data_IF_230051601878
#
_entry.id   IF_230051601878
#
_cell.length_a   1.000
_cell.length_b   1.000
_cell.length_c   1.000
_cell.angle_alpha   90.00
_cell.angle_beta   90.00
_cell.angle_gamma   90.00
#
_symmetry.space_group_name_H-M   'P 1'
#
loop_
_entity.id
_entity.type
_entity.pdbx_description
1 polymer ?
#
# COMPACT_ATOMS: atom_id res chain seq x y z
N UNK A 1 10.30 -22.15 -3.86
CA UNK A 1 10.88 -20.98 -2.85
C UNK A 1 11.89 -19.83 -3.44
N UNK A 2 12.58 -20.04 -4.66
CA UNK A 2 13.28 -18.92 -5.60
C UNK A 2 12.35 -18.06 -5.79
N UNK A 3 11.19 -18.14 -6.45
CA UNK A 3 10.67 -16.35 -6.85
C UNK A 3 10.26 -15.24 -6.15
N UNK A 4 9.75 -15.92 -4.85
CA UNK A 4 9.60 -14.76 -3.40
C UNK A 4 10.53 -13.60 -3.08
N UNK A 5 11.99 -14.69 -3.37
CA UNK A 5 12.91 -14.17 -2.75
C UNK A 5 13.81 -13.11 -4.10
N UNK A 6 13.39 -13.52 -5.12
CA UNK A 6 14.08 -12.56 -6.29
C UNK A 6 13.37 -11.07 -6.28
N UNK A 7 12.11 -11.48 -5.95
CA UNK A 7 10.96 -9.54 -5.61
C UNK A 7 11.78 -8.91 -5.10
N UNK A 8 11.91 -9.22 -3.76
CA UNK A 8 12.17 -8.50 -2.81
C UNK A 8 13.98 -7.69 -2.65
N UNK A 9 14.56 -8.36 -3.74
CA UNK A 9 15.80 -7.40 -4.42
C UNK A 9 14.89 -6.84 -5.82
N UNK A 10 14.52 -7.30 -6.87
CA UNK A 10 13.74 -6.53 -7.53
C UNK A 10 13.51 -5.31 -7.56
N UNK A 11 12.34 -4.82 -6.44
CA UNK A 11 12.10 -3.84 -5.98
C UNK A 11 13.24 -2.40 -5.52
N UNK A 12 14.51 -2.82 -5.79
CA UNK A 12 15.66 -2.23 -4.86
C UNK A 12 16.38 -1.52 -5.55
N UNK A 13 15.77 -1.72 -7.45
CA UNK A 13 16.74 -0.81 -8.20
C UNK A 13 16.41 -0.75 -9.54
N UNK A 14 15.60 -1.92 -10.18
CA UNK A 14 15.28 -1.72 -11.67
C UNK A 14 13.37 -1.40 -11.48
N UNK A 15 13.06 -0.33 -12.23
CA UNK A 15 12.17 -0.30 -12.34
C UNK A 15 11.16 -1.34 -13.49
N UNK A 16 10.03 -2.41 -12.57
CA UNK A 16 9.29 -3.62 -13.37
C UNK A 16 8.32 -3.37 -14.33
N UNK A 17 8.56 -1.85 -14.54
CA UNK A 17 7.66 -1.73 -15.65
C UNK A 17 7.94 -0.85 -16.93
N UNK A 18 9.58 -0.94 -17.53
CA UNK A 18 9.83 -0.99 -18.63
C UNK A 18 9.79 -2.34 -19.87
N UNK A 19 8.53 -3.47 -18.83
CA UNK A 19 8.36 -4.55 -19.51
C UNK A 19 7.10 -4.67 -19.34
N UNK A 20 6.33 -5.74 -20.31
CA UNK A 20 5.29 -6.67 -20.36
C UNK A 20 4.92 -6.61 -18.37
N UNK A 21 3.63 -6.34 -18.34
CA UNK A 21 3.36 -6.29 -16.83
C UNK A 21 3.34 -7.87 -16.80
N UNK A 22 3.85 -8.59 -15.38
CA UNK A 22 3.88 -9.74 -15.17
C UNK A 22 2.65 -10.15 -15.23
N UNK A 23 2.12 -11.40 -15.01
CA UNK A 23 1.09 -11.99 -15.25
C UNK A 23 -0.29 -12.22 -13.84
N UNK A 24 -0.83 -11.74 -14.04
CA UNK A 24 -2.36 -11.48 -13.15
C UNK A 24 -1.36 -9.53 -11.84
N UNK A 25 -0.70 -8.80 -12.79
CA UNK A 25 -0.69 -7.68 -12.35
C UNK A 25 -0.85 -6.72 -13.26
N UNK A 26 -2.01 -5.83 -12.72
CA UNK A 26 -2.73 -4.87 -13.46
C UNK A 26 -2.18 -2.89 -12.95
N UNK A 27 -2.94 -2.66 -13.94
CA UNK A 27 -3.01 -0.89 -13.57
C UNK A 27 -3.81 -0.27 -13.09
N UNK A 28 -3.73 0.65 -12.24
CA UNK A 28 -5.19 1.24 -11.76
C UNK A 28 -5.73 1.62 -13.19
N UNK A 29 -7.23 1.82 -12.76
CA UNK A 29 -8.16 2.14 -13.95
C UNK A 29 -8.22 3.52 -14.32
N UNK A 30 -7.89 4.32 -15.61
CA UNK A 30 -7.54 5.59 -16.07
C UNK A 30 -8.32 6.23 -15.38
N UNK A 31 -9.67 5.86 -14.86
CA UNK A 31 -10.55 7.21 -13.95
C UNK A 31 -10.20 7.11 -12.49
N UNK A 32 -9.55 5.64 -11.99
CA UNK A 32 -9.04 5.92 -10.92
C UNK A 32 -7.70 6.88 -10.54
N UNK A 33 -6.84 6.80 -11.73
CA UNK A 33 -5.57 7.55 -11.66
C UNK A 33 -6.38 9.04 -11.94
N UNK A 34 -7.30 9.67 -12.89
CA UNK A 34 -7.66 10.84 -12.72
C UNK A 34 -7.90 11.37 -11.31
N UNK A 35 -8.45 10.74 -10.79
CA UNK A 35 -9.10 11.02 -9.56
C UNK A 35 -8.36 11.57 -8.14
N UNK A 36 -7.18 10.54 -8.76
CA UNK A 36 -5.97 10.78 -7.03
C UNK A 36 -5.26 11.32 -7.36
N UNK A 37 -3.98 10.90 -9.04
CA UNK A 37 -3.10 11.77 -9.49
C UNK A 37 -2.93 13.11 -8.82
N UNK A 38 -4.10 14.04 -8.51
CA UNK A 38 -3.83 15.05 -7.82
C UNK A 38 -3.69 15.18 -6.59
N UNK A 39 -3.54 14.21 -5.83
CA UNK A 39 -3.64 14.25 -4.02
C UNK A 39 -1.94 13.40 -3.89
N UNK A 40 -1.15 12.76 -5.10
CA UNK A 40 0.13 12.15 -5.35
C UNK A 40 1.04 12.60 -6.46
N UNK A 41 1.24 14.22 -6.75
CA UNK A 41 1.77 14.27 -7.85
C UNK A 41 3.64 13.93 -7.78
N UNK A 42 3.94 13.25 -6.75
CA UNK A 42 5.32 12.41 -6.98
C UNK A 42 5.38 11.33 -7.76
N UNK A 43 3.37 10.67 -7.62
CA UNK A 43 3.44 8.83 -8.58
C UNK A 43 3.31 9.62 -9.64
N UNK A 44 3.79 9.09 -11.19
CA UNK A 44 2.80 8.49 -12.03
C UNK A 44 2.19 7.39 -11.64
N UNK A 45 0.99 7.33 -11.58
CA UNK A 45 -0.12 6.59 -11.12
C UNK A 45 -0.47 5.25 -12.10
N UNK A 46 -0.31 5.75 -13.43
CA UNK A 46 -0.48 5.06 -14.64
C UNK A 46 0.78 3.95 -14.79
N UNK A 47 1.66 4.42 -14.19
CA UNK A 47 3.22 3.68 -14.34
C UNK A 47 3.62 2.98 -12.95
N UNK A 48 3.58 3.98 -12.26
CA UNK A 48 4.53 4.04 -11.10
C UNK A 48 3.89 3.09 -10.35
N UNK A 49 2.93 2.24 -9.82
CA UNK A 49 2.10 1.48 -9.29
C UNK A 49 1.33 0.33 -9.97
N UNK A 50 1.76 -1.40 -9.30
CA UNK A 50 1.09 -2.25 -10.10
C UNK A 50 -0.03 -2.87 -8.77
N UNK A 51 -1.49 -3.25 -9.57
CA UNK A 51 -2.19 -3.51 -8.41
C UNK A 51 -2.42 -5.04 -8.92
N UNK A 52 -2.84 -5.80 -7.68
CA UNK A 52 -3.30 -7.58 -7.59
C UNK A 52 -4.06 -7.79 -7.26
N UNK A 53 -5.52 -8.22 -8.18
CA UNK A 53 -6.57 -8.02 -7.14
C UNK A 53 -6.98 -9.88 -6.98
N UNK A 54 -6.49 -10.83 -7.05
CA UNK A 54 -6.23 -11.82 -6.92
C UNK A 54 -6.11 -12.53 -5.36
N UNK A 55 -5.83 -12.13 -4.86
CA UNK A 55 -5.84 -11.99 -3.27
C UNK A 55 -4.35 -11.55 -2.68
N UNK A 56 -4.73 -11.74 -1.26
CA UNK A 56 -3.24 -11.74 -0.44
C UNK A 56 -2.43 -12.71 -0.72
N UNK A 57 -1.11 -12.66 -0.49
CA UNK A 57 0.40 -13.32 -0.61
C UNK A 57 0.29 -14.47 1.06
N UNK A 58 0.75 -15.47 0.78
CA UNK A 58 0.22 -16.43 1.64
C UNK A 58 0.82 -16.05 3.22
N UNK A 59 2.20 -14.94 3.09
CA UNK A 59 2.81 -15.07 4.41
C UNK A 59 1.74 -13.13 4.89
N UNK A 60 1.76 -12.53 4.36
CA UNK A 60 0.55 -11.24 4.68
C UNK A 60 -0.42 -12.20 5.46
N UNK A 61 -1.52 -13.21 5.41
CA UNK A 61 -2.41 -13.84 5.73
C UNK A 61 -1.37 -14.40 6.98
N UNK A 62 -0.21 -15.01 6.51
CA UNK A 62 0.21 -15.70 8.07
C UNK A 62 0.72 -14.89 9.38
N UNK A 63 0.95 -13.59 9.18
CA UNK A 63 1.86 -12.79 10.17
C UNK A 63 1.32 -11.64 10.23
N UNK A 64 0.35 -11.15 9.47
CA UNK A 64 -0.56 -9.85 9.75
C UNK A 64 -1.10 -9.84 11.24
N UNK A 65 -1.19 -8.67 11.99
CA UNK A 65 -1.55 -8.45 13.32
C UNK A 65 -3.20 -8.65 12.81
N UNK A 66 -3.98 -7.66 11.77
CA UNK A 66 -4.93 -7.95 11.55
C UNK A 66 -5.07 -8.09 10.09
N UNK A 67 -6.11 -8.81 10.06
CA UNK A 67 -6.40 -9.30 8.45
C UNK A 67 -6.79 -8.13 7.59
N UNK A 68 -5.75 -8.11 6.64
CA UNK A 68 -5.81 -6.84 5.73
C UNK A 68 -6.47 -6.85 4.46
N UNK A 69 -6.95 -5.63 3.89
CA UNK A 69 -8.23 -5.65 3.06
C UNK A 69 -6.94 -5.72 1.74
N UNK A 70 -5.84 -5.33 1.76
CA UNK A 70 -4.75 -5.02 0.81
C UNK A 70 -3.15 -4.73 1.46
N UNK A 71 -1.97 -4.93 0.88
CA UNK A 71 -1.04 -4.60 1.38
C UNK A 71 0.13 -3.76 0.21
N UNK A 72 0.49 -3.49 0.58
CA UNK A 72 1.78 -2.31 -0.14
C UNK A 72 3.52 -3.18 0.35
N UNK A 73 3.95 -3.38 -0.60
CA UNK A 73 5.61 -3.51 -0.90
C UNK A 73 5.85 -2.85 -1.68
N UNK A 74 6.67 -1.23 -1.67
CA UNK A 74 7.11 -0.26 -2.73
C UNK A 74 6.34 0.10 -3.43
N UNK A 75 6.43 -0.62 -4.65
CA UNK A 75 5.43 0.23 -5.85
C UNK A 75 4.42 -1.22 -5.99
N UNK A 76 4.25 -1.91 -5.48
CA UNK A 76 3.35 -3.39 -5.54
C UNK A 76 2.06 -3.46 -4.81
N UNK A 77 1.11 -3.83 -4.92
CA UNK A 77 -0.07 -3.41 -4.33
C UNK A 77 -0.77 -4.65 -4.31
N UNK A 78 -1.19 -5.64 -3.61
CA UNK A 78 -2.23 -6.64 -3.41
C UNK A 78 -3.50 -6.32 -2.69
N UNK A 79 -4.03 -6.37 -3.14
CA UNK A 79 -5.96 -6.26 -2.55
C UNK A 79 -7.09 -7.88 -3.01
N UNK A 80 -7.72 -7.53 -1.27
CA UNK A 80 -8.04 -8.82 -1.68
C UNK A 80 -9.26 -8.45 -2.46
N UNK A 81 -9.97 -9.60 -3.41
CA UNK A 81 -10.77 -9.66 -4.64
C UNK A 81 -12.32 -8.91 -3.91
N UNK A 82 -13.04 -8.49 -3.00
CA UNK A 82 -14.09 -7.64 -2.35
C UNK A 82 -13.59 -6.60 -2.07
N UNK A 83 -12.00 -5.86 -2.22
CA UNK A 83 -11.86 -4.89 -1.48
C UNK A 83 -11.64 -3.63 -3.08
N UNK A 84 -11.26 -3.96 -4.06
CA UNK A 84 -10.63 -3.12 -4.59
C UNK A 84 -12.35 -2.70 -5.59
N UNK A 85 -12.71 -1.72 -4.93
CA UNK A 85 -14.56 -0.70 -5.65
C UNK A 85 -13.94 0.88 -5.66
N UNK A 86 -13.08 1.28 -7.04
CA UNK A 86 -12.88 2.42 -6.97
C UNK A 86 -13.59 3.39 -7.35
N UNK A 87 -14.89 3.15 -7.43
CA UNK A 87 -16.12 3.68 -7.54
C UNK A 87 -17.04 4.04 -6.53
N UNK A 88 -16.47 3.50 -5.50
CA UNK A 88 -17.04 3.53 -3.78
C UNK A 88 -16.36 4.58 -2.72
N UNK A 89 -16.78 5.61 -1.99
CA UNK A 89 -16.41 5.96 -1.04
C UNK A 89 -14.59 4.86 -0.45
N UNK A 90 -15.19 3.50 0.08
CA UNK A 90 -14.58 3.13 1.10
C UNK A 90 -13.21 2.68 -0.26
N UNK A 91 -13.22 2.34 -1.11
CA UNK A 91 -12.49 1.69 -1.98
C UNK A 91 -11.96 2.44 -2.63
N UNK A 92 -12.14 3.84 -2.77
CA UNK A 92 -11.38 5.43 -2.66
C UNK A 92 -10.22 5.71 -1.92
N UNK A 93 -10.80 5.36 -0.64
CA UNK A 93 -10.09 5.55 0.66
C UNK A 93 -8.83 4.21 0.92
N UNK A 94 -9.32 3.27 0.45
CA UNK A 94 -8.50 2.12 0.65
C UNK A 94 -7.28 2.38 -0.60
N UNK A 95 -7.39 2.81 -1.97
CA UNK A 95 -6.92 2.84 -2.55
C UNK A 95 -5.80 4.03 -2.22
N UNK A 96 -6.31 5.51 -1.47
CA UNK A 96 -5.73 6.08 -1.45
C UNK A 96 -4.33 5.73 0.27
N UNK A 97 -4.82 5.08 0.66
CA UNK A 97 -4.10 3.90 1.90
C UNK A 97 -2.88 4.04 1.64
N UNK A 98 -3.10 2.95 0.91
CA UNK A 98 -1.99 2.10 0.13
C UNK A 98 -1.10 2.74 -0.86
N UNK A 99 -1.26 3.85 -1.56
CA UNK A 99 -0.71 5.30 -2.16
C UNK A 99 -0.05 5.95 -1.48
N UNK A 100 -0.57 5.84 -0.14
CA UNK A 100 0.80 6.79 0.63
C UNK A 100 1.67 5.61 1.05
N UNK A 101 1.47 4.62 1.26
CA UNK A 101 2.24 3.27 1.84
C UNK A 101 3.67 3.52 0.19
N UNK A 102 2.81 3.32 -0.75
CA UNK A 102 3.77 3.74 -1.60
C UNK A 102 4.42 5.39 -1.77
N UNK A 103 4.39 6.09 -1.65
CA UNK A 103 5.05 7.43 -1.29
C UNK A 103 6.29 7.21 -0.19
N UNK A 104 5.94 6.60 0.96
CA UNK A 104 6.80 5.83 2.17
C UNK A 104 7.77 5.48 1.67
N UNK A 105 7.52 4.43 1.23
CA UNK A 105 8.57 3.53 0.60
C UNK A 105 9.81 4.36 -0.77
N UNK A 106 8.59 5.31 -1.39
CA UNK A 106 9.93 6.33 -2.31
C UNK A 106 10.62 6.79 -1.41
N UNK A 107 10.35 7.45 0.19
CA UNK A 107 10.88 8.71 0.34
C UNK A 107 11.70 8.18 1.31
N UNK A 108 11.54 6.76 1.64
CA UNK A 108 12.34 5.99 3.02
C UNK A 108 12.94 4.87 2.43
N UNK A 109 13.12 3.77 1.11
CA UNK A 109 13.28 2.96 0.23
C UNK A 109 12.96 1.93 1.04
N UNK A 110 13.06 0.61 1.00
CA UNK A 110 12.45 -0.51 1.73
C UNK A 110 13.02 -0.91 3.16
N UNK A 111 14.07 -1.09 3.45
CA UNK A 111 15.05 -0.96 4.35
C UNK A 111 14.65 0.14 5.68
N UNK A 112 14.60 1.59 4.80
CA UNK A 112 14.34 2.78 5.96
C UNK A 112 12.38 2.81 6.38
N UNK A 113 11.35 1.96 5.70
CA UNK A 113 10.35 2.10 5.68
C UNK A 113 10.05 1.05 7.19
N UNK A 114 10.61 -0.22 6.36
CA UNK A 114 10.46 -1.56 7.21
C UNK A 114 11.00 -1.11 9.16
N UNK A 115 12.34 -0.18 8.91
CA UNK A 115 12.98 -0.17 10.55
C UNK A 115 12.01 1.18 11.35
N UNK A 116 11.57 1.69 10.22
CA UNK A 116 10.64 2.87 10.82
C UNK A 116 9.04 2.06 11.66
N UNK A 117 8.75 1.19 10.86
CA UNK A 117 6.96 0.93 11.09
C UNK A 117 7.37 0.06 11.94
N UNK A 118 8.76 -1.28 11.80
CA UNK A 118 8.85 -2.27 13.12
C UNK A 118 9.16 -1.43 14.26
N UNK A 119 9.89 -0.85 14.48
CA UNK A 119 10.66 0.26 15.66
C UNK A 119 9.25 0.79 16.22
N UNK A 120 8.42 1.38 15.78
CA UNK A 120 7.25 2.18 15.98
C UNK A 120 5.73 0.97 16.80
N UNK A 121 6.02 -0.10 15.71
CA UNK A 121 5.57 -1.28 16.42
C UNK A 121 5.97 -1.98 17.80
N UNK A 122 6.94 -2.30 17.83
CA UNK A 122 8.05 -2.86 18.82
C UNK A 122 7.72 -1.86 19.85
N UNK A 123 7.95 -0.53 19.84
CA UNK A 123 7.89 0.51 20.90
C UNK A 123 6.20 0.41 21.44
N UNK A 124 5.12 0.38 20.59
CA UNK A 124 3.72 0.58 20.87
C UNK A 124 3.27 -0.95 21.95
N UNK A 125 3.77 -1.63 21.71
CA UNK A 125 4.03 -3.31 22.04
C UNK A 125 4.86 -3.11 23.47
N UNK A 126 5.85 -2.76 23.68
CA UNK A 126 6.28 -2.45 24.58
C UNK A 126 5.98 -1.47 26.03
N UNK A 127 4.86 -0.53 25.45
CA UNK A 127 4.16 0.29 26.47
C UNK A 127 3.08 -0.67 26.95
N UNK A 128 3.06 -1.62 26.40
CA UNK A 128 1.56 -2.34 26.67
C UNK A 128 0.37 -2.37 25.73
N UNK A 129 0.29 -1.87 24.86
CA UNK A 129 -0.50 -1.58 23.88
C UNK A 129 -1.10 -3.58 23.70
N UNK A 130 -2.48 -3.69 22.91
CA UNK A 130 -2.68 -4.80 22.26
C UNK A 130 -2.16 -4.88 21.05
N UNK A 131 -1.49 -6.14 20.33
CA UNK A 131 -0.99 -6.16 18.72
C UNK A 131 -2.00 -5.53 18.15
N UNK A 132 -2.94 -5.12 18.27
CA UNK A 132 -4.00 -4.34 17.53
C UNK A 132 -3.51 -2.77 17.69
N UNK A 133 -3.98 -2.34 18.55
CA UNK A 133 -3.60 -1.22 19.27
C UNK A 133 -2.05 -0.67 18.89
N UNK A 134 -1.14 -1.36 19.16
CA UNK A 134 0.41 -1.05 18.78
C UNK A 134 0.64 -0.90 17.10
N UNK A 135 -0.79 -1.87 16.40
CA UNK A 135 -0.55 -1.83 14.96
C UNK A 135 -0.96 -0.45 14.56
N UNK A 136 -2.06 0.11 14.80
CA UNK A 136 -3.00 1.18 14.39
C UNK A 136 -2.18 2.43 15.05
N UNK A 137 -1.54 2.35 16.16
CA UNK A 137 -0.88 3.65 16.23
C UNK A 137 0.78 3.61 15.84
N UNK A 138 0.81 3.11 14.68
CA UNK A 138 2.51 3.22 13.87
C UNK A 138 1.82 4.79 13.24
N UNK A 139 3.02 5.24 13.41
CA UNK A 139 3.10 6.63 12.84
C UNK A 139 2.91 6.71 11.19
N UNK A 140 3.26 5.65 10.64
CA UNK A 140 3.28 5.28 9.42
C UNK A 140 1.54 5.09 8.77
N UNK A 141 1.12 3.84 9.69
CA UNK A 141 -0.53 3.80 9.49
C UNK A 141 -1.20 5.15 9.60
N UNK A 142 -1.47 6.10 10.55
CA UNK A 142 -1.92 7.01 11.18
C UNK A 142 -1.74 8.00 10.27
N UNK A 143 -0.35 7.97 9.42
CA UNK A 143 -0.31 9.36 8.40
C UNK A 143 -0.97 8.32 6.99
N UNK A 144 -1.01 7.43 6.95
CA UNK A 144 -2.04 6.47 5.50
C UNK A 144 -3.49 6.90 6.06
N UNK A 145 -4.05 6.75 6.97
CA UNK A 145 -5.10 6.64 7.29
C UNK A 145 -5.76 8.14 7.15
N UNK A 146 -5.00 9.27 8.31
CA UNK A 146 -5.29 10.89 8.10
C UNK A 146 -5.20 10.92 6.38
N UNK A 147 -4.38 11.19 5.35
CA UNK A 147 -4.53 11.15 4.43
C UNK A 147 -5.52 10.79 3.45
N UNK A 148 -5.53 9.31 3.34
CA UNK A 148 -6.60 8.83 3.13
C UNK A 148 -8.02 9.02 3.28
N UNK A 149 -8.42 9.33 4.68
CA UNK A 149 -9.54 9.86 5.06
C UNK A 149 -9.96 11.38 4.29
N UNK A 150 -9.01 12.19 4.09
CA UNK A 150 -8.69 13.53 3.44
C UNK A 150 -8.92 13.29 2.39
N UNK A 151 -8.58 12.49 1.27
CA UNK A 151 -8.43 12.44 0.20
C UNK A 151 -10.06 12.04 0.00
N UNK A 152 -10.73 11.16 0.52
CA UNK A 152 -12.16 10.47 0.32
C UNK A 152 -13.00 11.65 0.21
N UNK A 153 -12.43 12.41 2.01
CA UNK A 153 -13.76 13.70 2.22
C UNK A 153 -13.20 14.58 0.94
N UNK A 154 -12.15 15.27 0.18
CA UNK A 154 -12.14 15.94 -1.11
C UNK A 154 -12.80 15.53 -2.52
N UNK A 155 -13.11 13.83 -2.57
CA UNK A 155 -13.78 13.42 -3.45
C UNK A 155 -14.91 13.24 -3.77
N UNK A 156 -15.96 13.41 -2.34
CA UNK A 156 -17.32 13.50 -1.92
C UNK A 156 -17.81 14.38 -2.28
N UNK A 157 -17.08 15.77 -2.04
CA UNK A 157 -17.79 17.01 -2.63
C UNK A 157 -18.02 17.63 -3.60
N UNK A 158 -18.00 16.69 -4.95
CA UNK A 158 -18.47 16.84 -5.93
C UNK A 158 -20.07 16.60 -6.41
#
# INVERSE_FOLDING_TARGET
MRVAFCFLLAGLRSRPWDAPLPPGWERLPPASCRQLEPFFPELNLRRDVLWRVDGLPWWARRFAVIPPAAITLGSLVWVAPDWLAPETPDGVELIAHELVHVTQYRRYGCLGFARRYGLAFLRNALRGDSLAAAYENIPLEVEARLRAADIRKRLVFV
#
